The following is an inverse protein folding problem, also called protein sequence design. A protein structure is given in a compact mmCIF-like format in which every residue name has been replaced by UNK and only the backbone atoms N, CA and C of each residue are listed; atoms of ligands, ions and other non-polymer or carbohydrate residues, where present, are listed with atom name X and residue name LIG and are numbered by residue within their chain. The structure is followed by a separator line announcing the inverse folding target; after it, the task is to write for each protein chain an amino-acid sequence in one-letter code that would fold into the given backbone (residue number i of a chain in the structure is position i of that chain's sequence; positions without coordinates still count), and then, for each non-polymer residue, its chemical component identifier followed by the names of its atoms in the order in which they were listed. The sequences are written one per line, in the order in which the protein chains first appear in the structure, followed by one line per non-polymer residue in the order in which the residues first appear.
data_IF_774412094022
#
_entry.id   IF_774412094022
#
_cell.length_a   1.000
_cell.length_b   1.000
_cell.length_c   1.000
_cell.angle_alpha   90.00
_cell.angle_beta   90.00
_cell.angle_gamma   90.00
#
_symmetry.space_group_name_H-M   'P 1'
#
loop_
_entity.id
_entity.type
_entity.pdbx_description
1 polymer ?
#
# COMPACT_ATOMS: atom_id res chain seq x y z
N UNK A 1 6.73 -12.59 -12.01
CA UNK A 1 6.51 -10.92 -12.54
C UNK A 1 6.01 -9.98 -11.85
N UNK A 2 4.49 -10.88 -10.88
CA UNK A 2 3.88 -9.70 -9.94
C UNK A 2 5.16 -9.11 -8.95
N UNK A 3 6.20 -10.17 -8.31
CA UNK A 3 7.11 -9.95 -7.56
C UNK A 3 7.78 -8.47 -7.60
N UNK A 4 8.33 -8.41 -9.10
CA UNK A 4 9.14 -6.97 -9.76
C UNK A 4 8.22 -5.97 -9.54
N UNK A 5 6.91 -6.08 -9.94
CA UNK A 5 6.30 -4.94 -9.61
C UNK A 5 5.92 -4.48 -8.19
N UNK A 6 5.81 -5.35 -7.16
CA UNK A 6 5.75 -4.88 -5.83
C UNK A 6 7.29 -3.92 -5.39
N UNK A 7 8.38 -4.96 -5.77
CA UNK A 7 9.67 -4.01 -6.02
C UNK A 7 9.80 -2.78 -6.64
N UNK A 8 9.34 -2.38 -7.40
CA UNK A 8 9.87 -1.56 -8.12
C UNK A 8 8.63 -0.32 -7.25
N UNK A 9 7.18 -0.21 -7.08
CA UNK A 9 6.53 0.22 -6.64
C UNK A 9 6.98 0.60 -4.96
N UNK A 10 7.64 -0.33 -4.41
CA UNK A 10 8.14 -0.40 -3.23
C UNK A 10 9.38 0.75 -3.14
N UNK A 11 10.19 0.93 -4.51
CA UNK A 11 11.60 1.69 -4.39
C UNK A 11 10.79 2.80 -4.92
N UNK A 12 10.14 2.84 -5.82
CA UNK A 12 9.19 4.46 -6.01
C UNK A 12 8.77 5.40 -4.99
N UNK A 13 7.98 4.53 -3.64
CA UNK A 13 7.44 5.13 -2.09
C UNK A 13 8.64 5.38 -1.43
N UNK A 14 9.72 4.78 -2.06
CA UNK A 14 11.00 5.57 -0.85
C UNK A 14 11.83 6.56 -1.49
N UNK A 15 11.72 6.84 -3.05
CA UNK A 15 11.96 7.72 -3.27
C UNK A 15 11.67 8.88 -3.25
N UNK A 16 10.33 8.69 -3.06
CA UNK A 16 9.20 10.10 -3.16
C UNK A 16 8.08 9.76 -1.94
N UNK A 17 8.70 10.11 -0.56
CA UNK A 17 8.59 9.91 0.58
C UNK A 17 7.38 10.66 0.85
N UNK A 18 6.64 12.01 0.12
CA UNK A 18 5.73 12.97 0.35
C UNK A 18 4.58 12.07 -0.27
N UNK A 19 4.68 10.92 -1.24
CA UNK A 19 3.47 9.96 -1.40
C UNK A 19 3.13 8.86 -0.52
N UNK A 20 4.08 8.83 0.45
CA UNK A 20 3.71 7.38 1.31
C UNK A 20 3.68 8.37 3.17
N UNK A 21 2.21 8.90 2.95
CA UNK A 21 1.17 9.74 3.87
C UNK A 21 0.20 8.97 4.19
N UNK A 22 0.06 8.97 5.64
CA UNK A 22 -1.50 8.32 6.33
C UNK A 22 -2.44 9.33 6.07
N UNK A 23 -3.62 9.86 6.09
CA UNK A 23 -4.51 10.98 6.47
C UNK A 23 -5.40 10.47 7.67
N UNK A 24 -5.00 11.43 8.55
CA UNK A 24 -5.74 10.79 9.95
C UNK A 24 -6.11 12.38 10.54
N UNK A 25 -7.52 12.43 11.09
CA UNK A 25 -7.98 13.67 12.06
C UNK A 25 -7.52 14.88 11.07
N UNK A 26 -7.45 15.15 10.03
CA UNK A 26 -7.24 16.27 8.69
C UNK A 26 -5.43 16.86 8.98
N UNK A 27 -4.79 15.63 9.75
CA UNK A 27 -3.38 15.71 9.14
C UNK A 27 -2.69 14.70 8.31
N UNK A 28 -1.47 15.13 7.79
CA UNK A 28 -0.72 14.17 7.32
C UNK A 28 0.55 13.69 8.34
N UNK A 29 0.43 12.60 7.77
CA UNK A 29 1.55 11.39 8.49
C UNK A 29 2.02 11.36 7.79
N UNK A 30 3.73 11.23 7.75
CA UNK A 30 4.45 10.36 6.77
C UNK A 30 5.17 9.26 7.53
N UNK A 31 4.65 8.36 6.70
CA UNK A 31 5.25 6.98 7.38
C UNK A 31 6.78 6.26 6.89
N UNK A 32 7.69 6.13 7.98
CA UNK A 32 9.09 5.90 7.64
C UNK A 32 9.17 4.09 6.43
N UNK A 33 7.46 3.20 7.04
CA UNK A 33 8.47 2.20 6.46
C UNK A 33 7.48 2.14 5.16
N UNK A 34 7.83 1.45 4.08
CA UNK A 34 6.89 0.86 3.33
C UNK A 34 6.38 -0.38 3.04
N UNK A 35 4.97 -0.21 2.97
CA UNK A 35 3.99 -1.27 3.42
C UNK A 35 3.05 -1.83 1.87
N UNK A 36 3.49 -2.53 0.94
CA UNK A 36 2.62 -2.85 -0.13
C UNK A 36 1.65 -4.08 0.32
N UNK A 37 0.03 -3.16 -0.32
CA UNK A 37 -1.22 -4.21 -0.01
C UNK A 37 -1.31 -4.81 -1.11
N UNK A 38 -1.56 -5.86 -1.59
CA UNK A 38 -1.65 -6.88 -3.09
C UNK A 38 -3.12 -7.69 -2.84
N UNK A 39 -3.95 -6.99 -3.96
CA UNK A 39 -5.47 -7.62 -3.70
C UNK A 39 -5.20 -8.93 -4.38
N UNK A 40 -5.84 -9.88 -3.71
CA UNK A 40 -6.26 -11.61 -4.07
C UNK A 40 -7.09 -11.88 -3.74
N UNK A 41 -7.70 -12.04 -5.22
CA UNK A 41 -9.30 -12.76 -5.43
C UNK A 41 -9.26 -14.23 -5.24
N UNK A 42 -10.30 -14.19 -4.04
CA UNK A 42 -11.16 -15.35 -3.57
C UNK A 42 -12.19 -16.02 -3.96
N UNK A 43 -12.54 -16.94 -4.09
CA UNK A 43 -13.75 -17.40 -4.81
C UNK A 43 -15.25 -16.55 -3.79
N UNK A 44 -14.88 -16.44 -2.83
CA UNK A 44 -16.10 -16.05 -1.87
C UNK A 44 -15.92 -14.50 -1.70
N UNK A 45 -14.46 -14.06 -1.65
CA UNK A 45 -14.51 -12.28 -1.27
C UNK A 45 -12.91 -11.89 -1.79
N UNK A 46 -12.87 -10.79 -2.14
CA UNK A 46 -11.46 -9.89 -2.43
C UNK A 46 -10.65 -9.73 -1.49
N UNK A 47 -9.48 -10.09 -0.66
CA UNK A 47 -8.87 -9.96 0.37
C UNK A 47 -7.04 -9.34 0.17
N UNK A 48 -7.49 -8.68 0.78
CA UNK A 48 -6.11 -7.47 0.91
C UNK A 48 -4.91 -7.94 1.44
N UNK A 49 -4.12 -9.20 1.66
CA UNK A 49 -2.99 -9.11 2.59
C UNK A 49 -2.00 -8.16 2.31
N UNK A 50 -1.35 -7.76 3.26
CA UNK A 50 -0.10 -6.82 3.41
C UNK A 50 0.94 -7.66 3.45
N UNK A 51 2.03 -6.55 2.41
CA UNK A 51 3.37 -7.28 2.78
C UNK A 51 4.47 -5.99 3.65
N UNK A 52 4.38 -7.04 4.96
CA UNK A 52 5.58 -5.45 5.67
C UNK A 52 6.71 -5.03 5.32
N UNK A 53 7.21 -3.65 4.79
CA UNK A 53 8.62 -3.86 4.83
C UNK A 53 9.07 -4.01 3.31
N UNK A 54 8.19 -3.67 2.27
CA UNK A 54 8.93 -4.28 0.91
C UNK A 54 10.04 -3.82 0.35
N UNK A 55 10.19 -2.64 0.58
CA UNK A 55 11.61 -2.09 0.74
C UNK A 55 12.99 -2.56 1.28
N UNK A 56 12.63 -3.32 2.08
CA UNK A 56 13.43 -3.90 2.91
C UNK A 56 13.80 -5.30 2.49
N UNK A 57 12.85 -6.01 2.00
CA UNK A 57 12.81 -7.07 1.23
C UNK A 57 13.05 -7.44 -0.06
N UNK A 58 14.41 -8.67 -0.45
CA UNK A 58 14.73 -8.91 -1.69
C UNK A 58 13.22 -9.53 -2.44
N UNK A 59 13.56 -9.10 -3.82
CA UNK A 59 12.48 -9.92 -5.07
C UNK A 59 11.76 -11.46 -4.91
N UNK A 60 13.08 -12.13 -4.32
CA UNK A 60 12.64 -13.62 -4.20
C UNK A 60 11.88 -13.96 -2.31
N UNK A 61 12.17 -12.81 -1.71
CA UNK A 61 11.77 -13.06 -0.70
C UNK A 61 10.08 -12.46 -0.52
N UNK A 62 9.99 -11.52 -1.68
CA UNK A 62 8.43 -11.11 -1.73
C UNK A 62 7.56 -11.67 -2.38
N UNK A 63 8.12 -12.63 -3.54
CA UNK A 63 7.14 -13.61 -3.76
C UNK A 63 7.09 -14.99 -3.01
N UNK A 64 7.69 -15.05 -2.39
CA UNK A 64 7.60 -16.38 -0.99
C UNK A 64 6.56 -15.69 -0.04
N UNK A 65 6.99 -14.78 0.55
CA UNK A 65 5.49 -14.13 1.60
C UNK A 65 3.98 -14.14 0.74
N UNK A 66 4.24 -13.28 -0.85
CA UNK A 66 2.91 -13.30 -1.24
C UNK A 66 2.45 -14.51 -1.03
N UNK A 67 3.02 -15.64 -1.83
CA UNK A 67 2.05 -16.76 -1.76
C UNK A 67 1.90 -17.43 -0.85
N UNK A 68 2.27 -17.18 0.14
CA UNK A 68 2.75 -17.30 1.65
C UNK A 68 0.90 -17.13 2.18
N UNK A 69 1.21 -15.67 2.05
CA UNK A 69 -0.27 -15.02 2.42
C UNK A 69 -1.12 -15.24 1.11
N UNK A 70 -0.97 -15.36 -0.04
CA UNK A 70 -2.44 -15.64 -0.69
C UNK A 70 -2.76 -17.04 -0.57
N UNK A 71 -1.78 -17.83 0.22
CA UNK A 71 -2.40 -19.38 0.70
C UNK A 71 -3.20 -19.42 1.50
N UNK A 72 -2.64 -18.40 2.46
CA UNK A 72 -3.40 -18.11 3.69
C UNK A 72 -4.78 -17.29 3.45
N UNK A 73 -4.81 -16.61 2.20
CA UNK A 73 -5.68 -16.13 2.60
C UNK A 73 -7.31 -16.85 1.93
N UNK A 74 -6.56 -17.95 1.00
CA UNK A 74 -7.50 -18.76 0.34
C UNK A 74 -8.43 -20.10 1.30
N UNK A 75 -7.05 -19.99 2.13
CA UNK A 75 -7.96 -20.93 3.53
C UNK A 75 -8.16 -19.66 4.94
N UNK A 76 -8.68 -18.73 4.36
CA UNK A 76 -9.61 -17.86 5.37
C UNK A 76 -9.31 -17.84 7.02
N UNK A 77 -7.27 -18.21 7.27
CA UNK A 77 -6.90 -17.73 8.28
C UNK A 77 -6.68 -16.64 8.47
N UNK A 78 -6.97 -15.63 7.69
CA UNK A 78 -5.99 -14.42 7.87
C UNK A 78 -6.62 -13.45 8.31
N UNK A 79 -5.68 -12.81 9.41
CA UNK A 79 -6.28 -11.92 10.40
C UNK A 79 -6.19 -10.98 9.43
N UNK A 80 -7.56 -10.15 8.76
CA UNK A 80 -7.50 -9.31 8.23
C UNK A 80 -6.72 -7.88 8.88
N UNK A 81 -5.42 -7.42 8.72
CA UNK A 81 -5.80 -5.72 9.15
C UNK A 81 -5.58 -5.15 8.09
N UNK A 82 -7.01 -4.47 8.36
CA UNK A 82 -7.33 -3.18 7.28
C UNK A 82 -6.43 -2.28 7.77
N UNK A 83 -5.26 -2.42 7.39
CA UNK A 83 -4.27 -0.94 7.73
C UNK A 83 -4.84 0.06 6.27
N UNK A 84 -5.41 0.89 7.03
CA UNK A 84 -6.50 1.78 5.82
C UNK A 84 -5.58 2.86 5.21
N UNK A 85 -5.32 2.41 3.58
CA UNK A 85 -5.64 3.57 2.93
C UNK A 85 -6.26 2.59 1.81
N UNK A 86 -7.94 2.41 2.40
CA UNK A 86 -8.45 2.76 1.69
C UNK A 86 -9.64 3.89 1.54
N UNK A 87 -9.39 4.61 -0.01
CA UNK A 87 -9.63 5.46 -0.14
C UNK A 87 -11.51 5.33 -0.99
N UNK A 88 -12.41 5.23 -0.52
CA UNK A 88 -13.36 4.67 0.10
C UNK A 88 -13.77 5.70 -0.87
N UNK A 89 -14.64 6.12 -2.38
CA UNK A 89 -15.28 7.50 -2.99
C UNK A 89 -16.14 7.74 -2.20
N UNK A 90 -16.00 9.38 -1.67
CA UNK A 90 -17.12 9.82 -1.32
C UNK A 90 -15.98 11.45 -0.78
N UNK A 91 -15.92 11.87 -1.91
CA UNK A 91 -15.13 13.26 -1.84
C UNK A 91 -15.31 13.72 -3.92
N UNK A 92 -16.25 14.22 -4.35
CA UNK A 92 -16.26 15.19 -5.37
C UNK A 92 -14.46 15.82 -5.64
N UNK A 93 -14.15 15.77 -6.47
CA UNK A 93 -13.52 16.31 -7.01
C UNK A 93 -12.06 17.28 -6.52
N UNK A 94 -12.33 17.32 -5.01
CA UNK A 94 -11.51 18.36 -4.56
C UNK A 94 -9.59 17.63 -3.59
N UNK A 95 -9.61 16.49 -3.68
CA UNK A 95 -8.07 15.92 -2.74
C UNK A 95 -7.31 16.37 -4.05
N UNK A 96 -7.12 16.07 -5.16
CA UNK A 96 -6.00 16.22 -6.63
C UNK A 96 -5.87 17.80 -6.40
N UNK A 97 -6.92 18.19 -6.05
CA UNK A 97 -6.73 20.26 -6.40
C UNK A 97 -6.18 20.75 -4.95
N UNK A 98 -6.25 19.59 -3.77
CA UNK A 98 -5.48 20.28 -1.75
C UNK A 98 -4.49 20.00 -2.36
N UNK A 99 -3.36 18.76 -2.80
CA UNK A 99 -2.21 17.90 -2.54
C UNK A 99 -2.00 19.13 -3.44
N UNK A 100 -2.41 19.82 -4.55
CA UNK A 100 -1.50 20.54 -5.92
C UNK A 100 -1.35 22.14 -5.12
N UNK A 101 -1.87 22.45 -4.45
CA UNK A 101 -2.78 24.08 -3.30
C UNK A 101 -1.49 23.90 -2.61
N UNK A 102 -1.32 22.70 -1.58
CA UNK A 102 -0.16 23.13 -0.59
C UNK A 102 0.93 22.50 -0.30
N UNK A 103 1.37 21.97 -1.53
CA UNK A 103 2.98 21.62 -1.80
C UNK A 103 3.60 23.28 -2.10
N UNK A 104 4.19 23.27 -1.12
CA UNK A 104 5.45 24.64 -1.47
C UNK A 104 6.11 24.72 -2.43
N UNK A 105 5.85 25.08 -3.41
CA UNK A 105 6.97 24.61 -4.45
C UNK A 105 8.49 24.81 -4.02
N UNK A 106 8.82 23.47 -3.95
CA UNK A 106 10.54 23.32 -4.04
C UNK A 106 11.11 24.36 -4.72
N UNK A 107 11.55 25.49 -4.76
CA UNK A 107 12.60 26.37 -5.32
C UNK A 107 13.77 25.43 -5.77
#
# INVERSE_FOLDING_TARGET
VNDLVIKDCARALRAVPEVNVKWEDGRLFLLPTVDISVAVATAIRLITPIVFKADSLGVGQIGAKVRELAKKARENKLKVCFRSVFWSRRTHGDFLSRIMRETPRVT
#
